data_IF_191333223627
#
_entry.id   IF_191333223627
#
_cell.length_a   1.000
_cell.length_b   1.000
_cell.length_c   1.000
_cell.angle_alpha   90.00
_cell.angle_beta   90.00
_cell.angle_gamma   90.00
#
_symmetry.space_group_name_H-M   'P 1'
#
loop_
_entity.id
_entity.type
_entity.pdbx_description
1 polymer ?
#
# COMPACT_ATOMS: atom_id res chain seq x y z
N UNK A 1 -46.15 -22.34 -27.07
CA UNK A 1 -44.80 -22.18 -27.62
C UNK A 1 -44.34 -20.49 -28.04
N UNK A 2 -44.53 -19.91 -26.80
CA UNK A 2 -44.28 -18.74 -26.31
C UNK A 2 -42.88 -17.92 -26.44
N UNK A 3 -42.80 -17.63 -27.71
CA UNK A 3 -41.65 -16.70 -28.18
C UNK A 3 -42.33 -15.18 -27.72
N UNK A 4 -41.95 -14.56 -26.78
CA UNK A 4 -41.94 -13.52 -26.49
C UNK A 4 -40.46 -12.96 -25.75
N UNK A 5 -39.96 -12.39 -26.79
CA UNK A 5 -38.97 -12.29 -26.46
C UNK A 5 -38.89 -11.44 -25.15
N UNK A 6 -37.78 -11.57 -24.23
CA UNK A 6 -37.67 -10.41 -22.93
C UNK A 6 -36.57 -9.32 -23.59
N UNK A 7 -36.99 -8.35 -24.54
CA UNK A 7 -36.45 -6.80 -24.90
C UNK A 7 -35.54 -6.44 -23.49
N UNK A 8 -36.44 -6.75 -22.57
CA UNK A 8 -35.82 -5.70 -21.06
C UNK A 8 -34.70 -6.13 -20.75
N UNK A 9 -33.88 -6.85 -21.16
CA UNK A 9 -32.81 -7.36 -20.32
C UNK A 9 -31.42 -6.71 -20.66
N UNK A 10 -31.63 -5.75 -21.88
CA UNK A 10 -29.72 -5.45 -22.25
C UNK A 10 -29.87 -3.62 -22.13
N UNK A 11 -30.88 -2.96 -21.68
CA UNK A 11 -30.15 -1.97 -20.91
C UNK A 11 -30.01 -1.95 -19.25
N UNK A 12 -30.63 -2.67 -18.84
CA UNK A 12 -30.33 -3.50 -17.56
C UNK A 12 -28.91 -3.89 -17.61
N UNK A 13 -28.35 -4.40 -18.41
CA UNK A 13 -27.37 -5.52 -18.34
C UNK A 13 -26.35 -4.14 -18.76
N UNK A 14 -26.59 -3.09 -19.73
CA UNK A 14 -25.94 -1.72 -19.71
C UNK A 14 -25.39 -0.93 -18.77
N UNK A 15 -26.65 -0.77 -17.92
CA UNK A 15 -26.01 -0.02 -16.47
C UNK A 15 -25.51 -0.69 -15.89
N UNK A 16 -25.60 -1.79 -15.57
CA UNK A 16 -24.64 -2.70 -14.63
C UNK A 16 -23.16 -2.92 -15.50
N UNK A 17 -23.16 -2.75 -16.35
CA UNK A 17 -21.16 -2.52 -16.95
C UNK A 17 -20.94 -1.42 -16.86
N UNK A 18 -21.70 -0.31 -16.98
CA UNK A 18 -21.04 0.93 -16.51
C UNK A 18 -20.97 1.37 -15.05
N UNK A 19 -21.93 1.13 -14.55
CA UNK A 19 -21.35 0.87 -12.82
C UNK A 19 -19.96 0.21 -12.66
N UNK A 20 -20.05 -1.13 -12.83
CA UNK A 20 -18.77 -2.41 -12.86
C UNK A 20 -17.39 -1.62 -13.60
N UNK A 21 -17.57 -0.66 -14.20
CA UNK A 21 -16.45 -0.10 -15.38
C UNK A 21 -16.16 1.19 -14.27
N UNK A 22 -17.24 1.77 -13.39
CA UNK A 22 -16.82 3.00 -12.56
C UNK A 22 -15.99 2.64 -11.84
N UNK A 23 -16.69 2.01 -11.20
CA UNK A 23 -16.02 0.79 -9.61
C UNK A 23 -14.59 0.63 -9.95
N UNK A 24 -14.21 -0.19 -11.16
CA UNK A 24 -12.84 -0.30 -11.49
C UNK A 24 -12.02 0.92 -11.69
N UNK A 25 -12.61 1.62 -12.59
CA UNK A 25 -11.55 3.07 -12.39
C UNK A 25 -11.83 3.52 -10.94
N UNK A 26 -13.02 3.80 -10.15
CA UNK A 26 -12.39 4.19 -8.94
C UNK A 26 -11.20 3.47 -7.90
N UNK A 27 -11.45 2.68 -8.26
CA UNK A 27 -10.74 1.46 -7.23
C UNK A 27 -8.93 1.84 -8.01
N UNK A 28 -8.68 1.87 -9.25
CA UNK A 28 -7.54 2.11 -10.14
C UNK A 28 -7.19 3.78 -8.99
N UNK A 29 -8.07 4.41 -9.69
CA UNK A 29 -7.18 5.90 -9.24
C UNK A 29 -7.09 6.10 -7.30
N UNK A 30 -7.87 5.23 -6.86
CA UNK A 30 -7.57 5.32 -5.14
C UNK A 30 -6.03 4.42 -5.09
N UNK A 31 -5.84 3.16 -5.65
CA UNK A 31 -4.48 3.04 -5.73
C UNK A 31 -3.47 3.82 -6.15
N UNK A 32 -3.34 4.14 -7.14
CA UNK A 32 -2.54 5.46 -7.69
C UNK A 32 -2.62 6.53 -6.91
N UNK A 33 -3.49 6.91 -6.29
CA UNK A 33 -3.37 7.57 -5.09
C UNK A 33 -2.71 7.45 -4.18
N UNK A 34 -3.01 6.17 -3.22
CA UNK A 34 -1.72 5.90 -2.73
C UNK A 34 -0.19 5.73 -2.64
N UNK A 35 0.29 5.48 -4.14
CA UNK A 35 1.10 4.89 -4.75
C UNK A 35 2.32 6.74 -4.99
N UNK A 36 0.86 7.54 -5.52
CA UNK A 36 1.75 8.98 -5.27
C UNK A 36 1.81 10.02 -4.18
N UNK A 37 1.11 9.66 -2.83
CA UNK A 37 1.44 9.64 -1.55
C UNK A 37 2.64 9.13 -0.56
N UNK A 38 2.73 8.08 -1.55
CA UNK A 38 4.37 7.66 -1.03
C UNK A 38 5.70 7.96 -1.61
N UNK A 39 5.18 9.02 -2.58
CA UNK A 39 6.05 9.72 -3.34
C UNK A 39 6.67 8.74 -4.59
N UNK A 40 5.97 7.47 -4.83
CA UNK A 40 5.98 6.63 -6.66
C UNK A 40 5.21 7.53 -7.19
N UNK A 41 5.22 7.01 -8.76
CA UNK A 41 4.39 7.24 -9.67
C UNK A 41 3.40 6.21 -10.01
N UNK A 42 2.04 6.59 -9.67
CA UNK A 42 1.11 5.80 -9.66
C UNK A 42 0.47 4.72 -10.72
N UNK A 43 0.98 5.58 -11.84
CA UNK A 43 0.34 4.30 -13.09
C UNK A 43 1.39 2.68 -12.86
N UNK A 44 2.47 3.21 -12.05
CA UNK A 44 3.30 1.76 -11.36
C UNK A 44 2.18 0.31 -10.65
N UNK A 45 1.18 0.82 -10.07
CA UNK A 45 0.31 0.34 -9.34
C UNK A 45 -0.89 -0.50 -10.33
N UNK A 46 -0.98 0.00 -11.86
CA UNK A 46 -1.49 -0.94 -12.39
C UNK A 46 -0.71 -2.45 -13.58
N UNK A 47 0.43 -2.02 -13.06
CA UNK A 47 1.02 -3.09 -13.44
C UNK A 47 1.37 -4.16 -12.76
N UNK A 48 1.11 -5.50 -12.96
CA UNK A 48 0.78 -6.47 -11.57
C UNK A 48 2.12 -6.69 -10.99
N UNK A 49 3.41 -6.91 -11.64
CA UNK A 49 4.66 -7.00 -11.06
C UNK A 49 5.13 -5.75 -10.07
N UNK A 50 5.29 -4.61 -11.23
CA UNK A 50 5.73 -3.50 -10.29
C UNK A 50 5.15 -2.51 -9.39
N UNK A 51 3.44 -3.18 -9.05
CA UNK A 51 2.82 -2.83 -8.10
C UNK A 51 3.36 -3.25 -6.95
N UNK A 52 3.00 -4.34 -7.03
CA UNK A 52 3.35 -5.32 -5.81
C UNK A 52 5.12 -4.85 -5.27
N UNK A 53 6.15 -4.84 -6.26
CA UNK A 53 7.69 -4.34 -5.39
C UNK A 53 7.86 -3.08 -5.09
N UNK A 54 6.65 -2.07 -5.83
CA UNK A 54 6.53 -0.74 -5.30
C UNK A 54 5.70 -0.43 -4.36
N UNK A 55 5.22 -1.41 -4.12
CA UNK A 55 4.42 -1.52 -2.53
C UNK A 55 5.01 -2.34 -1.22
N UNK A 56 5.27 -2.97 -1.53
CA UNK A 56 7.14 -3.48 -0.81
C UNK A 56 8.31 -2.16 -0.66
N UNK A 57 8.83 -2.14 -1.41
CA UNK A 57 9.43 -0.50 -1.57
C UNK A 57 8.60 0.69 -0.29
N UNK A 58 7.38 1.00 -0.87
CA UNK A 58 6.48 1.85 -0.13
C UNK A 58 6.21 1.79 1.66
N UNK A 59 6.49 0.40 1.83
CA UNK A 59 6.45 0.06 3.25
C UNK A 59 7.67 -0.96 3.58
N UNK A 60 8.58 -0.86 2.88
CA UNK A 60 10.53 -0.91 3.54
C UNK A 60 10.66 -2.29 3.70
N UNK A 61 9.55 -3.30 3.02
CA UNK A 61 10.22 -4.58 2.59
C UNK A 61 10.82 -4.42 1.88
N UNK A 62 11.59 -5.75 1.82
CA UNK A 62 13.00 -6.20 0.62
C UNK A 62 12.62 -6.65 -0.82
N UNK A 63 12.98 -5.82 -2.12
CA UNK A 63 12.11 -6.44 -3.08
C UNK A 63 12.24 -7.50 -3.20
N UNK A 64 13.20 -8.52 -2.70
CA UNK A 64 13.33 -10.13 -3.03
C UNK A 64 11.74 -10.40 -2.40
N UNK A 65 10.94 -10.19 -1.53
CA UNK A 65 9.44 -10.52 -1.10
C UNK A 65 8.59 -10.58 -2.24
N UNK A 66 9.38 -9.82 -3.71
CA UNK A 66 8.39 -10.63 -4.50
C UNK A 66 8.13 -11.78 -5.08
N UNK A 67 9.24 -11.99 -5.16
CA UNK A 67 9.36 -13.81 -5.08
C UNK A 67 8.81 -14.41 -3.72
N UNK A 68 8.39 -14.42 -2.95
CA UNK A 68 7.34 -14.86 -2.02
C UNK A 68 5.92 -15.04 -2.61
N UNK A 69 5.48 -13.88 -3.31
CA UNK A 69 3.78 -13.68 -3.79
C UNK A 69 4.04 -15.04 -4.70
N UNK A 70 4.86 -15.74 -5.33
CA UNK A 70 4.45 -16.64 -6.34
C UNK A 70 4.65 -18.19 -5.32
N UNK A 71 4.79 -17.77 -4.14
CA UNK A 71 4.49 -19.14 -3.57
C UNK A 71 3.28 -19.34 -2.49
N UNK A 72 2.58 -20.17 -2.93
CA UNK A 72 1.05 -20.72 -2.30
C UNK A 72 1.43 -20.67 -0.53
N UNK A 73 0.34 -19.62 0.11
CA UNK A 73 0.38 -20.17 1.35
C UNK A 73 0.99 -19.03 1.90
N UNK A 74 2.28 -18.82 1.60
CA UNK A 74 3.22 -17.83 1.86
C UNK A 74 3.13 -16.68 1.32
N UNK A 75 2.14 -16.54 0.47
CA UNK A 75 1.65 -15.30 -0.59
C UNK A 75 1.00 -14.31 0.57
N UNK A 76 -0.02 -15.38 1.26
CA UNK A 76 -1.29 -14.81 2.10
C UNK A 76 -0.42 -14.41 3.21
N UNK A 77 0.65 -15.12 4.24
CA UNK A 77 1.30 -14.18 5.04
C UNK A 77 2.30 -13.08 4.92
N UNK A 78 2.50 -12.89 3.35
CA UNK A 78 3.08 -11.74 3.32
C UNK A 78 2.16 -10.62 2.75
N UNK A 79 0.97 -10.85 2.41
CA UNK A 79 0.10 -9.95 1.99
C UNK A 79 -0.16 -9.49 3.61
N UNK A 80 -0.31 -10.24 4.23
CA UNK A 80 -0.64 -9.54 5.58
C UNK A 80 0.01 -8.14 6.38
N UNK A 81 1.33 -9.04 5.91
CA UNK A 81 2.67 -8.36 7.14
C UNK A 81 2.43 -6.79 6.18
N UNK A 82 2.52 -7.22 4.80
CA UNK A 82 2.28 -5.76 4.04
C UNK A 82 1.42 -5.00 3.93
N UNK A 83 -0.17 -5.57 4.01
CA UNK A 83 -0.87 -4.63 4.52
C UNK A 83 -1.05 -4.04 5.83
N UNK A 84 -0.63 -4.73 6.71
CA UNK A 84 -0.23 -4.20 8.49
C UNK A 84 0.92 -2.80 8.08
N UNK A 85 1.91 -3.06 7.82
CA UNK A 85 3.26 -2.22 7.33
C UNK A 85 2.60 -1.12 6.11
N UNK A 86 1.64 -1.39 5.59
CA UNK A 86 1.18 0.19 4.87
C UNK A 86 0.08 0.62 5.69
N UNK A 87 -1.01 0.05 6.45
CA UNK A 87 -1.06 0.85 7.59
C UNK A 87 -0.36 1.94 8.46
N UNK A 88 0.82 1.17 8.66
CA UNK A 88 1.53 1.91 9.44
C UNK A 88 2.03 2.86 8.86
N UNK A 89 2.60 2.26 7.75
CA UNK A 89 3.27 3.79 6.65
C UNK A 89 2.63 4.87 6.35
N UNK A 90 1.06 4.45 6.45
CA UNK A 90 0.17 6.30 6.87
C UNK A 90 0.10 6.95 7.89
N UNK A 91 0.43 6.08 8.95
CA UNK A 91 0.12 5.99 10.33
C UNK A 91 -1.16 5.69 11.00
N UNK A 92 -1.60 4.63 10.16
CA UNK A 92 -2.70 3.84 10.66
C UNK A 92 -2.57 2.91 12.13
N UNK A 93 -3.28 2.64 12.60
CA UNK A 93 -3.45 1.69 13.46
C UNK A 93 -3.22 0.32 12.93
N UNK A 94 -3.16 -1.05 13.84
CA UNK A 94 -3.08 -2.87 13.15
C UNK A 94 -4.84 -2.68 13.20
N UNK A 95 -6.20 -1.84 13.49
CA UNK A 95 -7.43 -2.13 13.45
C UNK A 95 -7.35 -1.64 11.82
N UNK A 96 -6.95 -0.85 11.43
CA UNK A 96 -7.02 -0.05 10.13
C UNK A 96 -6.01 -0.75 9.31
N UNK A 97 -5.06 -1.91 9.34
CA UNK A 97 -4.37 -2.95 8.50
C UNK A 97 -5.24 -4.00 8.26
N UNK A 98 -6.01 -4.27 9.25
CA UNK A 98 -7.12 -5.22 9.30
C UNK A 98 -8.40 -4.92 8.67
N UNK A 99 -8.87 -4.16 8.72
CA UNK A 99 -9.76 -3.18 7.49
C UNK A 99 -8.87 -3.63 5.94
N UNK A 100 -7.79 -3.25 5.61
CA UNK A 100 -6.92 -3.55 4.55
C UNK A 100 -7.10 -4.40 4.43
N UNK A 101 -7.05 -6.07 5.15
CA UNK A 101 -6.90 -7.12 4.58
C UNK A 101 -8.35 -7.56 4.38
N UNK A 102 -9.43 -7.42 5.15
CA UNK A 102 -10.73 -7.79 4.98
C UNK A 102 -11.14 -6.81 3.89
N UNK A 103 -11.35 -6.01 3.99
CA UNK A 103 -12.08 -4.37 3.19
C UNK A 103 -11.02 -3.48 2.08
N UNK A 104 -9.89 -4.49 1.48
CA UNK A 104 -9.08 -3.71 1.22
C UNK A 104 -8.99 -2.73 -0.22
N UNK A 105 -10.30 -2.78 -0.80
CA UNK A 105 -10.87 -1.95 -1.97
C UNK A 105 -11.24 -0.94 -1.15
N UNK A 106 -11.77 -1.27 0.18
CA UNK A 106 -12.46 0.53 0.72
C UNK A 106 -11.39 1.37 1.11
N UNK A 107 -10.80 0.51 2.12
CA UNK A 107 -9.49 1.08 3.05
C UNK A 107 -8.63 1.83 2.38
N UNK A 108 -8.20 1.32 0.88
CA UNK A 108 -7.26 2.08 -0.56
C UNK A 108 -8.12 3.02 -0.77
N UNK A 109 -9.32 3.31 -1.03
CA UNK A 109 -9.76 4.56 -1.32
C UNK A 109 -9.97 5.58 -0.07
N UNK A 110 -9.99 4.75 1.06
CA UNK A 110 -9.73 6.07 1.94
C UNK A 110 -8.56 6.60 1.88
N UNK A 111 -7.21 5.36 2.07
CA UNK A 111 -5.98 5.72 1.89
C UNK A 111 -5.51 7.16 0.62
N UNK A 112 -6.33 6.47 -0.03
CA UNK A 112 -5.87 6.93 -1.38
C UNK A 112 -6.65 8.38 -1.21
N UNK A 113 -7.74 8.68 -0.95
CA UNK A 113 -8.72 10.00 -1.22
C UNK A 113 -9.09 10.62 -0.21
N UNK A 114 -8.53 10.06 1.69
CA UNK A 114 -8.81 10.71 2.72
C UNK A 114 -7.12 11.31 3.12
N UNK A 115 -7.63 11.74 4.29
CA UNK A 115 -6.24 13.04 5.15
C UNK A 115 -4.96 12.35 5.58
N UNK A 116 -5.04 10.79 5.21
CA UNK A 116 -3.85 10.08 5.19
C UNK A 116 -2.44 10.25 4.42
N UNK A 117 -1.35 10.72 5.40
CA UNK A 117 -0.21 11.12 4.88
C UNK A 117 0.73 10.20 4.79
N UNK A 118 1.66 10.01 3.86
CA UNK A 118 2.75 8.78 3.89
C UNK A 118 3.91 9.14 5.11
N UNK A 119 3.90 8.68 6.04
CA UNK A 119 4.98 9.09 7.34
C UNK A 119 6.23 8.48 7.08
N UNK A 120 6.09 7.69 6.01
CA UNK A 120 7.52 6.58 5.74
C UNK A 120 7.02 4.73 6.15
N UNK A 121 8.61 4.15 5.99
CA UNK A 121 8.66 2.60 5.99
C UNK A 121 8.50 2.51 6.94
N UNK A 122 7.20 1.19 6.98
CA UNK A 122 6.52 1.02 8.66
C UNK A 122 6.05 1.60 9.42
N UNK A 123 5.88 2.72 9.18
CA UNK A 123 5.44 3.98 10.15
C UNK A 123 6.65 4.84 10.78
N UNK A 124 7.77 4.24 10.57
CA UNK A 124 9.49 4.95 10.82
C UNK A 124 9.07 6.43 10.26
N UNK A 125 8.78 7.72 11.09
CA UNK A 125 9.09 8.95 9.87
C UNK A 125 10.34 8.98 9.02
N UNK A 126 10.46 9.00 8.28
CA UNK A 126 11.28 8.99 7.46
C UNK A 126 12.47 9.89 7.89
N UNK A 127 13.22 9.72 8.82
CA UNK A 127 14.61 10.70 9.26
C UNK A 127 13.77 11.87 9.18
N UNK A 128 12.54 12.94 9.44
CA UNK A 128 12.93 14.34 9.07
C UNK A 128 13.03 15.07 10.09
N UNK A 129 14.80 14.96 10.04
CA UNK A 129 15.26 15.77 11.20
C UNK A 129 16.09 15.81 11.87
N UNK A 130 16.40 14.57 11.85
CA UNK A 130 17.98 14.44 13.10
C UNK A 130 19.10 15.37 12.07
N UNK A 131 19.63 16.79 12.38
CA UNK A 131 20.48 17.32 11.46
C UNK A 131 21.78 16.20 11.70
N UNK A 132 22.88 16.25 10.53
CA UNK A 132 23.91 15.52 10.67
C UNK A 132 24.90 15.82 11.81
N UNK A 133 24.95 14.35 12.34
CA UNK A 133 25.48 14.68 13.93
C UNK A 133 26.65 15.74 13.51
N UNK A 134 27.37 16.72 14.09
CA UNK A 134 28.03 17.94 14.03
C UNK A 134 29.35 17.09 13.75
N UNK A 135 30.05 17.50 13.05
CA UNK A 135 31.50 17.03 12.64
C UNK A 135 32.21 16.83 14.08
N UNK A 136 33.00 15.60 14.35
CA UNK A 136 33.15 15.53 15.91
C UNK A 136 34.32 16.67 16.12
N UNK A 137 34.07 17.47 17.34
CA UNK A 137 34.88 18.47 17.70
C UNK A 137 36.16 18.20 17.60
N UNK A 138 37.15 18.73 17.16
CA UNK A 138 38.62 18.79 17.06
C UNK A 138 39.11 18.74 18.71
N UNK A 139 39.42 17.30 18.92
CA UNK A 139 39.52 16.85 20.53
C UNK A 139 38.54 15.91 21.09
N UNK A 140 37.01 15.84 20.45
CA UNK A 140 36.59 14.96 21.08
C UNK A 140 36.79 13.14 20.48
N UNK A 141 36.90 12.66 21.61
CA UNK A 141 37.23 11.25 21.07
C UNK A 141 36.04 10.35 20.53
N UNK A 142 35.53 9.56 20.03
CA UNK A 142 34.29 8.93 19.93
C UNK A 142 34.04 8.05 21.38
N UNK A 143 32.69 8.78 21.36
CA UNK A 143 31.86 8.14 22.31
C UNK A 143 32.26 6.43 22.56
N UNK A 144 32.89 5.29 23.83
CA UNK A 144 33.05 4.07 23.54
C UNK A 144 31.84 2.98 23.24
N UNK A 145 31.41 2.58 22.90
CA UNK A 145 30.48 1.40 22.04
C UNK A 145 29.29 0.61 23.44
N UNK A 146 28.23 0.82 23.24
CA UNK A 146 27.44 0.34 24.28
C UNK A 146 27.42 -0.74 24.72
N UNK A 147 27.42 -0.91 25.97
CA UNK A 147 27.83 -2.15 26.56
C UNK A 147 26.99 -3.60 25.42
N UNK A 148 27.43 -4.72 25.24
CA UNK A 148 26.63 -5.46 24.64
C UNK A 148 25.61 -6.08 25.53
N UNK A 149 24.08 -5.91 24.98
CA UNK A 149 22.84 -6.19 25.96
C UNK A 149 23.33 -7.48 25.95
N UNK A 150 23.18 -7.90 27.51
CA UNK A 150 22.66 -8.98 28.13
C UNK A 150 21.96 -10.18 27.86
#
# INVERSE_FOLDING_TARGET
>A
MSLLASSSDSAGAGFIIVIYLALIVLGIVGFWKVFTKAGEEGWKSIIPFYNVYTLLKIVGRPGWWLILFFIPFVNFIIWIIVALDLAKSFGKGTGFGVGLIFLGFIFMLILGFGDARYVGPGGTPAQMGSPPPPPPMPGSTPPPPPPPSA
#
